data_IF_643959683600
#
_entry.id   IF_643959683600
#
_cell.length_a   1.000
_cell.length_b   1.000
_cell.length_c   1.000
_cell.angle_alpha   90.00
_cell.angle_beta   90.00
_cell.angle_gamma   90.00
#
_symmetry.space_group_name_H-M   'P 1'
#
loop_
_entity.id
_entity.type
_entity.pdbx_description
1 polymer ?
#
# COMPACT_ATOMS: atom_id res chain seq x y z
N UNK A 1 -1.25 -2.12 -15.74
CA UNK A 1 -1.53 -2.24 -14.42
C UNK A 1 -1.19 -1.25 -13.33
N UNK A 2 -2.24 -0.96 -12.90
CA UNK A 2 -1.61 -0.15 -11.36
C UNK A 2 -0.40 0.16 -11.39
N UNK A 3 0.35 -1.15 -10.81
CA UNK A 3 1.77 -1.04 -10.52
C UNK A 3 2.43 -0.44 -11.48
N UNK A 4 2.71 -0.15 -12.78
CA UNK A 4 3.12 0.01 -14.27
C UNK A 4 2.76 1.15 -13.93
N UNK A 5 2.20 2.09 -13.36
CA UNK A 5 1.37 3.45 -13.90
C UNK A 5 1.89 4.29 -12.66
N UNK A 6 2.13 3.55 -11.50
CA UNK A 6 2.09 4.58 -9.95
C UNK A 6 3.60 4.29 -9.33
N UNK A 7 4.32 4.89 -8.79
CA UNK A 7 5.30 4.76 -8.06
C UNK A 7 5.06 3.82 -6.89
N UNK A 8 5.64 3.14 -6.39
CA UNK A 8 5.67 2.26 -5.37
C UNK A 8 5.60 3.14 -3.91
N UNK A 9 6.51 3.59 -3.77
CA UNK A 9 6.47 4.87 -2.67
C UNK A 9 5.26 5.57 -2.60
N UNK A 10 4.14 5.84 -3.42
CA UNK A 10 2.89 6.44 -2.97
C UNK A 10 1.70 5.14 -2.34
N UNK A 11 1.85 3.96 -2.37
CA UNK A 11 1.32 2.86 -1.90
C UNK A 11 1.30 2.84 -0.32
N UNK A 12 -0.04 2.93 -0.04
CA UNK A 12 0.20 2.81 1.97
C UNK A 12 -1.00 2.05 1.93
N UNK A 13 -0.55 1.33 3.08
CA UNK A 13 -1.12 0.22 3.92
C UNK A 13 -2.35 0.88 4.24
N UNK A 14 -3.90 0.18 4.12
CA UNK A 14 -5.06 0.63 4.56
C UNK A 14 -5.29 -0.32 5.68
N UNK A 15 -5.49 -0.48 7.11
CA UNK A 15 -5.72 -1.07 8.14
C UNK A 15 -6.93 -2.11 7.52
N UNK A 16 -6.73 -3.03 7.86
CA UNK A 16 -8.22 -3.90 7.42
C UNK A 16 -9.81 -3.94 8.17
N UNK A 17 -9.61 -3.46 9.22
CA UNK A 17 -11.22 -2.66 9.73
C UNK A 17 -12.01 -1.59 8.48
N UNK A 18 -10.88 -0.96 7.90
CA UNK A 18 -11.14 0.16 7.05
C UNK A 18 -11.13 0.09 5.66
N UNK A 19 -10.35 -1.08 5.42
CA UNK A 19 -10.55 -2.03 3.96
C UNK A 19 -11.82 -1.94 3.29
N UNK A 20 -12.54 -1.54 2.40
CA UNK A 20 -13.87 -2.14 1.98
C UNK A 20 -13.72 -3.21 1.16
N UNK A 21 -12.66 -3.71 1.19
CA UNK A 21 -12.40 -4.89 0.35
C UNK A 21 -12.45 -6.45 1.12
N UNK A 22 -12.10 -5.80 2.84
CA UNK A 22 -12.67 -6.93 3.36
C UNK A 22 -13.56 -7.08 4.15
N UNK A 23 -14.76 -6.40 3.51
CA UNK A 23 -16.40 -7.00 3.74
C UNK A 23 -16.85 -7.80 2.71
N UNK A 24 -16.83 -8.36 1.46
CA UNK A 24 -16.98 -9.39 0.86
C UNK A 24 -16.44 -10.72 1.26
N UNK A 25 -15.25 -10.28 1.51
CA UNK A 25 -14.00 -11.10 1.93
C UNK A 25 -14.36 -11.77 3.83
N UNK A 26 -15.06 -10.83 4.18
CA UNK A 26 -15.89 -11.47 5.98
C UNK A 26 -17.00 -11.96 6.00
N UNK A 27 -17.47 -12.48 4.78
CA UNK A 27 -18.95 -13.17 4.33
C UNK A 27 -20.55 -12.32 4.50
N UNK A 28 -19.99 -11.05 3.52
CA UNK A 28 -21.16 -10.24 3.48
C UNK A 28 -21.44 -10.43 1.79
N UNK A 29 -22.95 -10.98 1.48
CA UNK A 29 -23.37 -11.21 0.77
C UNK A 29 -23.74 -10.37 -0.22
N UNK A 30 -23.57 -10.29 -1.92
CA UNK A 30 -23.65 -9.55 -2.93
C UNK A 30 -25.21 -8.10 -2.41
N UNK A 31 -25.95 -8.71 -1.45
CA UNK A 31 -26.86 -8.17 -1.76
C UNK A 31 -26.44 -7.13 -0.42
N UNK A 32 -25.69 -7.24 0.41
CA UNK A 32 -25.44 -6.33 1.73
C UNK A 32 -24.26 -5.27 1.28
N UNK A 33 -24.03 -5.86 -0.45
CA UNK A 33 -23.06 -4.66 -0.49
C UNK A 33 -23.73 -3.55 -1.08
N UNK A 34 -25.03 -3.90 -1.35
CA UNK A 34 -26.13 -3.05 -2.74
C UNK A 34 -26.60 -1.67 -1.32
N UNK A 35 -25.87 -0.65 -1.59
CA UNK A 35 -25.81 0.37 -0.91
C UNK A 35 -25.49 0.76 0.26
N UNK A 36 -24.21 -0.31 0.55
CA UNK A 36 -23.14 -0.20 1.57
C UNK A 36 -22.26 1.06 1.38
N UNK A 37 -22.32 2.02 2.01
CA UNK A 37 -21.43 2.91 1.95
C UNK A 37 -20.21 2.82 1.87
N UNK A 38 -19.80 2.18 2.92
CA UNK A 38 -18.26 2.05 2.85
C UNK A 38 -17.78 1.64 1.78
N UNK A 39 -18.63 0.25 1.40
CA UNK A 39 -17.76 -0.46 -0.15
C UNK A 39 -17.90 0.47 -1.36
N UNK A 40 -18.97 1.74 -1.58
CA UNK A 40 -19.51 2.25 -2.64
C UNK A 40 -18.27 3.61 -2.70
N UNK A 41 -18.30 3.88 -1.26
CA UNK A 41 -17.62 5.56 -1.08
C UNK A 41 -16.12 5.42 -0.10
N UNK A 42 -15.47 4.02 -0.24
CA UNK A 42 -14.64 4.09 0.51
C UNK A 42 -14.24 4.14 2.21
N UNK A 43 -13.13 4.17 2.67
CA UNK A 43 -13.37 5.01 3.93
C UNK A 43 -12.98 6.32 4.36
N UNK A 44 -13.76 6.82 4.95
CA UNK A 44 -13.70 8.14 5.22
C UNK A 44 -12.85 8.68 5.08
N UNK A 45 -11.45 8.33 5.85
CA UNK A 45 -9.81 9.21 5.46
C UNK A 45 -9.64 9.18 4.52
N UNK A 46 -9.85 8.76 3.66
CA UNK A 46 -9.30 9.32 2.13
C UNK A 46 -10.38 10.62 1.53
N UNK A 47 -11.29 11.06 2.44
CA UNK A 47 -11.83 12.53 2.27
C UNK A 47 -11.21 13.54 3.11
N UNK A 48 -10.18 13.17 3.86
CA UNK A 48 -9.61 13.74 4.99
C UNK A 48 -7.80 14.40 4.55
N UNK A 49 -7.82 15.39 4.82
CA UNK A 49 -6.01 15.48 4.53
C UNK A 49 -5.03 14.43 4.71
N UNK A 50 -3.48 14.19 3.77
CA UNK A 50 -3.00 12.97 3.89
C UNK A 50 -2.57 12.60 5.41
N UNK A 51 -2.19 14.16 6.55
CA UNK A 51 -1.89 13.88 7.66
C UNK A 51 -2.27 13.33 8.42
N UNK A 52 -4.00 13.30 8.49
CA UNK A 52 -4.66 12.25 9.12
C UNK A 52 -4.74 11.07 8.79
N UNK A 53 -4.17 10.67 7.65
CA UNK A 53 -4.64 9.35 6.97
C UNK A 53 -4.07 8.08 8.55
N UNK A 54 -4.62 7.18 8.37
CA UNK A 54 -3.87 6.04 9.26
C UNK A 54 -2.95 5.83 8.44
N UNK A 55 -1.87 6.08 9.97
CA UNK A 55 -0.12 5.56 9.68
C UNK A 55 -0.02 4.33 10.51
N UNK A 56 0.45 3.31 9.56
CA UNK A 56 0.56 2.14 10.29
C UNK A 56 1.97 2.17 11.40
N UNK A 57 2.05 1.67 12.53
CA UNK A 57 2.93 1.94 13.67
C UNK A 57 3.74 0.89 12.48
N UNK A 58 3.41 -0.24 12.05
CA UNK A 58 4.54 -1.37 11.41
C UNK A 58 5.08 -0.59 10.29
N UNK A 59 4.60 0.50 9.48
CA UNK A 59 5.33 0.66 8.28
C UNK A 59 6.32 1.44 8.35
N UNK A 60 6.94 2.00 9.39
CA UNK A 60 8.34 2.38 10.00
C UNK A 60 9.52 0.93 9.84
N UNK A 61 9.27 -0.11 10.52
CA UNK A 61 9.65 -1.34 10.47
C UNK A 61 10.07 -2.31 8.42
N UNK A 62 8.94 -1.77 8.30
CA UNK A 62 8.81 -2.43 6.97
C UNK A 62 9.89 -1.42 5.83
N UNK A 63 9.83 -0.18 5.99
CA UNK A 63 10.58 0.63 5.21
C UNK A 63 11.76 0.44 5.40
N UNK A 64 12.13 0.39 6.93
CA UNK A 64 13.70 0.10 7.39
C UNK A 64 14.58 -0.89 6.69
N UNK A 65 13.26 -2.34 6.84
CA UNK A 65 13.72 -3.58 6.40
C UNK A 65 13.81 -3.75 4.80
N UNK A 66 12.63 -3.32 3.58
CA UNK A 66 12.84 -2.44 2.13
C UNK A 66 14.97 -1.98 2.08
N UNK A 67 15.03 -0.96 2.82
CA UNK A 67 15.70 0.14 3.00
C UNK A 67 17.38 -0.47 3.23
N UNK A 68 17.07 -1.63 3.79
CA UNK A 68 18.66 -2.40 4.65
C UNK A 68 19.15 -3.51 3.60
N UNK A 69 17.42 -4.30 2.73
CA UNK A 69 17.80 -5.11 1.67
C UNK A 69 18.15 -4.32 0.40
N UNK A 70 17.46 -3.33 -0.02
CA UNK A 70 18.24 -2.20 -1.06
C UNK A 70 19.57 -2.07 -1.08
N UNK A 71 20.31 -1.46 0.42
CA UNK A 71 21.47 -1.22 0.44
C UNK A 71 22.36 -2.64 0.25
N UNK A 72 22.35 -3.87 0.97
CA UNK A 72 22.94 -4.54 0.92
C UNK A 72 22.81 -5.28 -1.04
N UNK A 73 21.46 -5.16 -1.33
CA UNK A 73 21.77 -5.42 -3.00
C UNK A 73 22.70 -4.63 -3.96
N UNK A 74 22.69 -3.06 -3.38
CA UNK A 74 23.72 -2.32 -4.13
C UNK A 74 25.12 -2.33 -3.48
N UNK A 75 25.72 -3.06 -2.63
CA UNK A 75 26.98 -3.25 -1.80
C UNK A 75 27.45 -5.01 -2.62
N UNK A 76 26.08 -5.58 -2.78
CA UNK A 76 26.31 -7.10 -2.87
C UNK A 76 26.88 -7.44 -4.87
N UNK A 77 25.89 -6.47 -5.92
CA UNK A 77 26.31 -6.22 -6.96
C UNK A 77 26.74 -4.67 -7.52
N UNK A 78 28.19 -4.39 -7.73
CA UNK A 78 28.49 -3.26 -7.70
C UNK A 78 29.03 -3.37 -9.50
N UNK A 79 28.85 -4.34 -10.16
CA UNK A 79 29.25 -4.32 -11.27
C UNK A 79 29.14 -4.39 -12.66
N UNK A 80 27.11 -3.42 -12.13
CA UNK A 80 26.90 -2.97 -13.70
C UNK A 80 27.09 -1.32 -13.84
N UNK A 81 27.80 -0.58 -13.76
CA UNK A 81 28.60 0.49 -13.93
C UNK A 81 29.66 0.46 -15.02
N UNK A 82 29.79 -0.50 -15.91
CA UNK A 82 30.73 -0.44 -16.82
C UNK A 82 30.13 0.46 -18.14
N UNK A 83 30.98 1.17 -18.66
CA UNK A 83 30.55 2.06 -19.63
C UNK A 83 30.27 1.25 -21.08
N UNK A 84 29.26 0.77 -21.91
CA UNK A 84 29.38 0.32 -23.33
C UNK A 84 30.07 0.82 -23.52
N UNK A 85 31.18 0.03 -24.16
CA UNK A 85 32.33 0.67 -25.20
C UNK A 85 32.15 0.16 -26.56
#
# INVERSE_FOLDING_TARGET
>A
EIRELTNKENWKHCPGHLNPADLPSCRCSGHNLVGNDKWLNGPDFLQLPKDQWPTDPQSTQHDELANTEIIKKNLSYPLLNKPLK
#
